data_IF_252150707480
#
_entry.id   IF_252150707480
#
_cell.length_a   1.000
_cell.length_b   1.000
_cell.length_c   1.000
_cell.angle_alpha   90.00
_cell.angle_beta   90.00
_cell.angle_gamma   90.00
#
_symmetry.space_group_name_H-M   'P 1'
#
loop_
_entity.id
_entity.type
_entity.pdbx_description
1 polymer ?
#
# COMPACT_ATOMS: atom_id res chain seq x y z
N UNK A 1 -31.15 7.68 -2.84
CA UNK A 1 -29.42 7.92 -2.66
C UNK A 1 -29.79 8.13 -0.67
N UNK A 2 -29.66 7.13 -0.24
CA UNK A 2 -29.34 7.82 1.51
C UNK A 2 -27.89 8.61 1.41
N UNK A 3 -27.61 9.42 1.90
CA UNK A 3 -26.85 9.94 2.61
C UNK A 3 -26.61 9.21 3.59
N UNK A 4 -25.43 8.86 3.37
CA UNK A 4 -24.93 7.84 4.56
C UNK A 4 -24.13 8.81 5.46
N UNK A 5 -24.73 8.99 6.72
CA UNK A 5 -23.84 9.78 7.59
C UNK A 5 -22.57 9.85 7.53
N UNK A 6 -21.98 10.63 7.37
CA UNK A 6 -20.40 10.45 7.93
C UNK A 6 -20.08 10.43 9.25
N UNK A 7 -19.70 9.08 9.63
CA UNK A 7 -19.52 8.96 10.94
C UNK A 7 -17.80 9.01 11.50
N UNK A 8 -17.39 9.61 12.68
CA UNK A 8 -16.22 9.87 13.11
C UNK A 8 -15.90 8.95 14.37
N UNK A 9 -14.80 8.27 14.09
CA UNK A 9 -13.84 7.80 15.12
C UNK A 9 -12.90 8.54 15.76
N UNK A 10 -12.30 7.97 17.28
CA UNK A 10 -11.12 8.59 17.76
C UNK A 10 -9.58 7.74 16.85
N UNK A 11 -8.95 8.46 16.92
CA UNK A 11 -7.89 7.39 16.02
C UNK A 11 -7.03 6.89 17.20
N UNK A 12 -6.93 5.56 16.99
CA UNK A 12 -5.97 5.03 18.22
C UNK A 12 -4.91 5.22 18.96
N UNK A 13 -4.92 5.76 20.41
CA UNK A 13 -3.59 6.01 20.78
C UNK A 13 -3.62 7.80 20.92
N UNK A 14 -5.03 8.12 19.88
CA UNK A 14 -4.98 9.87 20.33
C UNK A 14 -6.63 10.56 20.52
N UNK A 15 -6.92 9.16 21.27
CA UNK A 15 -8.30 9.55 21.88
C UNK A 15 -8.31 11.17 22.14
N UNK A 16 -9.62 11.97 22.17
CA UNK A 16 -9.32 13.64 22.74
C UNK A 16 -8.73 14.41 21.58
N UNK A 17 -7.39 13.55 20.92
CA UNK A 17 -6.38 14.84 19.68
C UNK A 17 -6.97 14.54 18.25
N UNK A 18 -7.76 13.50 17.74
CA UNK A 18 -8.04 13.19 16.16
C UNK A 18 -8.78 12.71 16.26
N UNK A 19 -9.38 12.52 15.15
CA UNK A 19 -10.97 11.72 14.76
C UNK A 19 -10.67 11.61 13.47
N UNK A 20 -11.26 10.32 12.44
CA UNK A 20 -10.57 9.62 11.76
C UNK A 20 -12.57 9.46 10.73
N UNK A 21 -12.52 9.53 9.93
CA UNK A 21 -14.36 9.26 9.43
C UNK A 21 -14.44 8.29 8.34
N UNK A 22 -15.29 7.49 7.77
CA UNK A 22 -15.31 6.47 7.35
C UNK A 22 -15.52 6.76 6.13
N UNK A 23 -14.81 7.99 5.35
CA UNK A 23 -14.61 8.36 4.01
C UNK A 23 -13.24 8.99 4.19
N UNK A 24 -11.98 8.70 5.18
CA UNK A 24 -11.08 8.60 4.91
C UNK A 24 -10.43 10.47 5.40
N UNK A 25 -11.30 11.15 5.99
CA UNK A 25 -10.81 12.64 6.33
C UNK A 25 -10.70 12.26 8.27
N UNK A 26 -9.20 12.90 8.00
CA UNK A 26 -8.85 13.46 9.90
C UNK A 26 -8.83 14.73 10.16
N UNK A 27 -9.83 14.77 11.51
CA UNK A 27 -10.14 15.85 11.87
C UNK A 27 -9.86 15.64 13.77
N UNK A 28 -9.49 17.18 13.98
CA UNK A 28 -9.92 17.07 15.56
C UNK A 28 -11.32 17.14 16.34
N UNK A 29 -11.22 16.66 16.73
CA UNK A 29 -12.45 16.24 18.15
C UNK A 29 -13.59 18.16 18.06
N UNK A 30 -14.21 18.27 17.82
CA UNK A 30 -15.33 19.03 17.87
C UNK A 30 -15.27 19.92 19.40
N UNK A 31 -14.82 19.17 20.57
CA UNK A 31 -14.74 19.89 21.62
C UNK A 31 -13.02 20.11 21.82
N UNK A 32 -12.43 20.11 21.12
CA UNK A 32 -11.15 20.49 20.88
C UNK A 32 -10.56 21.37 21.39
N UNK A 33 -9.92 21.80 22.22
CA UNK A 33 -9.70 22.98 22.78
C UNK A 33 -8.90 24.68 22.07
N UNK A 34 -8.43 24.04 20.94
CA UNK A 34 -7.73 25.18 20.37
C UNK A 34 -7.92 25.53 18.91
N UNK A 35 -8.56 24.05 18.34
CA UNK A 35 -9.02 23.65 16.85
C UNK A 35 -10.33 23.19 16.56
N UNK A 36 -11.58 23.26 17.44
CA UNK A 36 -12.62 21.91 17.47
C UNK A 36 -13.04 21.99 15.69
N UNK A 37 -13.02 20.40 15.18
CA UNK A 37 -13.53 20.08 14.31
C UNK A 37 -12.68 20.40 12.76
N UNK A 38 -11.49 21.08 13.20
CA UNK A 38 -10.43 21.46 12.28
C UNK A 38 -10.13 20.31 11.56
N UNK A 39 -10.45 20.03 10.12
CA UNK A 39 -10.14 19.19 9.18
C UNK A 39 -8.76 19.50 8.51
N UNK A 40 -7.43 18.39 8.57
CA UNK A 40 -6.44 17.89 8.32
C UNK A 40 -6.39 18.02 6.91
N UNK A 41 -5.16 18.06 6.24
CA UNK A 41 -4.77 18.14 4.99
C UNK A 41 -4.12 16.97 4.73
N UNK A 42 -3.82 16.07 4.47
CA UNK A 42 -3.31 14.67 4.15
C UNK A 42 -2.36 15.26 2.53
N UNK A 43 -1.38 14.79 3.25
CA UNK A 43 0.07 14.84 2.07
C UNK A 43 -0.20 13.58 1.06
N UNK A 44 0.19 14.16 0.01
CA UNK A 44 0.21 12.68 -1.28
C UNK A 44 1.26 12.28 -1.21
N UNK A 45 1.57 10.93 -1.19
CA UNK A 45 2.88 10.19 -1.35
C UNK A 45 3.05 10.20 -3.00
N UNK A 46 4.12 9.55 -3.23
CA UNK A 46 4.82 9.14 -4.60
C UNK A 46 3.55 7.62 -5.39
N UNK A 47 3.61 7.05 -4.39
CA UNK A 47 2.70 5.96 -4.51
C UNK A 47 1.01 6.47 -4.14
N UNK A 48 1.25 7.55 -4.32
CA UNK A 48 -0.59 8.06 -4.20
C UNK A 48 -0.98 8.01 -2.73
N UNK A 49 -0.78 7.23 -2.34
CA UNK A 49 -1.08 7.00 -0.92
C UNK A 49 -1.27 8.70 0.37
N UNK A 50 -2.43 8.64 0.99
CA UNK A 50 -2.57 10.00 1.42
C UNK A 50 -2.10 9.29 3.14
N UNK A 51 -1.17 10.51 3.49
CA UNK A 51 -0.64 10.60 4.84
C UNK A 51 -0.69 11.79 5.65
N UNK A 52 -1.02 11.39 6.82
CA UNK A 52 -0.97 12.78 7.80
C UNK A 52 -0.22 13.15 8.86
N UNK A 53 0.22 13.96 9.74
CA UNK A 53 1.11 14.21 10.87
C UNK A 53 0.08 14.56 11.99
N UNK A 54 -0.02 13.50 12.88
CA UNK A 54 -0.78 13.84 14.28
C UNK A 54 0.68 13.64 15.01
N UNK A 55 0.01 15.31 16.33
CA UNK A 55 0.57 16.21 17.35
C UNK A 55 0.20 14.80 18.78
N UNK A 56 0.98 14.64 19.37
CA UNK A 56 0.53 13.98 21.00
C UNK A 56 1.93 14.34 21.67
N UNK A 57 1.75 15.13 22.89
CA UNK A 57 2.54 15.74 24.18
C UNK A 57 3.89 16.12 23.00
N UNK A 58 3.74 16.91 22.28
CA UNK A 58 4.78 17.76 21.24
C UNK A 58 5.42 16.59 20.09
N UNK A 59 5.23 15.29 20.20
CA UNK A 59 5.59 14.45 19.36
C UNK A 59 5.04 14.67 18.11
N UNK A 60 5.46 14.41 16.98
CA UNK A 60 5.31 14.77 15.57
C UNK A 60 5.21 12.72 14.91
N UNK A 61 4.04 12.40 14.84
CA UNK A 61 4.04 11.33 14.23
C UNK A 61 3.38 10.84 12.69
N UNK A 62 3.94 10.28 11.96
CA UNK A 62 2.99 10.38 10.22
C UNK A 62 2.49 9.39 10.52
N UNK A 63 1.50 8.67 9.87
CA UNK A 63 0.33 7.86 9.35
C UNK A 63 -0.10 7.52 8.27
N UNK A 64 -0.44 6.46 7.65
CA UNK A 64 -1.52 6.55 6.39
C UNK A 64 -2.52 6.50 6.99
N UNK A 65 -3.76 7.31 6.10
CA UNK A 65 -4.87 7.40 6.47
C UNK A 65 -5.69 6.56 6.28
N UNK A 66 -5.83 5.07 5.25
CA UNK A 66 -6.30 4.45 4.79
C UNK A 66 -6.33 3.37 6.08
N UNK A 67 -4.98 3.08 6.83
CA UNK A 67 -4.73 2.74 8.27
C UNK A 67 -5.14 2.53 9.24
N UNK A 68 -4.73 4.14 9.54
CA UNK A 68 -5.68 4.73 10.91
C UNK A 68 -7.07 4.62 10.70
N UNK A 69 -7.65 4.78 9.63
CA UNK A 69 -9.18 4.24 9.74
C UNK A 69 -9.38 2.83 9.70
N UNK A 70 -8.74 1.99 9.04
CA UNK A 70 -9.31 0.58 8.99
C UNK A 70 -9.15 -0.18 10.35
N UNK A 71 -8.04 0.63 11.06
CA UNK A 71 -8.01 0.55 12.73
C UNK A 71 -9.28 0.77 13.07
N UNK A 72 -9.71 1.48 13.34
CA UNK A 72 -10.93 2.62 14.21
C UNK A 72 -12.19 1.88 13.38
N UNK A 73 -12.05 1.58 12.49
CA UNK A 73 -13.55 0.82 11.84
C UNK A 73 -13.59 -0.47 11.58
N UNK A 74 -12.63 -0.90 11.59
CA UNK A 74 -12.10 -2.47 11.23
C UNK A 74 -11.44 -3.64 12.32
N UNK A 75 -11.02 -2.90 13.52
CA UNK A 75 -10.44 -3.36 14.58
C UNK A 75 -8.81 -3.49 14.15
N UNK A 76 -7.93 -4.11 14.95
CA UNK A 76 -6.64 -4.02 14.41
C UNK A 76 -6.34 -5.36 13.48
N UNK A 77 -5.79 -5.14 12.82
CA UNK A 77 -4.86 -6.29 11.85
C UNK A 77 -4.62 -7.92 12.80
N UNK A 78 -5.12 -8.83 12.05
CA UNK A 78 -4.07 -9.88 12.73
C UNK A 78 -2.71 -9.53 12.27
N UNK A 79 -1.67 -10.29 12.85
CA UNK A 79 -0.51 -9.96 12.42
C UNK A 79 0.06 -10.47 10.83
N UNK A 80 0.60 -9.30 10.38
CA UNK A 80 1.34 -9.57 8.98
C UNK A 80 -0.50 -9.54 8.05
N UNK A 81 -1.31 -8.96 8.44
CA UNK A 81 -2.12 -8.42 7.60
C UNK A 81 -2.14 -6.64 7.53
N UNK A 82 -2.31 -6.08 5.92
CA UNK A 82 -2.38 -5.26 5.04
C UNK A 82 -3.47 -4.97 4.69
N UNK A 83 -3.85 -3.09 5.15
CA UNK A 83 -4.81 -2.43 4.27
C UNK A 83 -4.87 -2.42 3.23
N UNK A 84 -5.78 -3.14 2.28
CA UNK A 84 -5.46 -3.18 1.01
C UNK A 84 -6.97 -2.70 0.38
N UNK A 85 -6.60 -1.80 -0.85
CA UNK A 85 -7.90 -0.92 -1.14
C UNK A 85 -8.18 -2.07 -2.63
N UNK A 86 -9.70 -2.23 -2.13
CA UNK A 86 -10.43 -2.91 -3.12
C UNK A 86 -10.65 -2.86 -4.62
N UNK A 87 -10.37 -1.45 -4.69
CA UNK A 87 -10.44 -0.87 -6.39
C UNK A 87 -8.78 -0.65 -6.86
N UNK A 88 -7.68 -0.57 -6.22
CA UNK A 88 -6.64 -0.65 -6.76
C UNK A 88 -6.30 0.49 -6.56
N UNK A 89 -7.19 1.73 -6.12
CA UNK A 89 -6.91 3.23 -5.98
C UNK A 89 -6.49 3.75 -4.65
N UNK A 90 -5.37 4.00 -4.41
CA UNK A 90 -4.99 4.35 -3.00
C UNK A 90 -5.06 5.97 -2.59
N UNK A 91 -6.07 6.78 -2.91
CA UNK A 91 -6.52 7.54 -2.57
C UNK A 91 -7.81 7.77 -2.37
N UNK A 92 -8.42 6.58 -2.48
CA UNK A 92 -10.01 6.17 -1.96
C UNK A 92 -10.25 5.36 -1.08
N UNK A 93 -9.70 6.34 0.19
CA UNK A 93 -10.25 5.90 1.72
C UNK A 93 -11.54 5.71 2.03
N UNK A 94 -12.15 5.46 1.55
CA UNK A 94 -13.69 4.92 1.97
C UNK A 94 -13.23 3.59 2.74
N UNK A 95 -13.91 3.14 3.79
CA UNK A 95 -13.60 2.12 4.59
C UNK A 95 -14.14 0.93 3.64
N UNK A 96 -15.76 1.22 3.06
CA UNK A 96 -15.99 -0.12 2.61
C UNK A 96 -15.12 -0.32 0.83
N UNK A 97 -14.13 0.31 1.01
CA UNK A 97 -12.72 0.13 0.12
C UNK A 97 -11.93 -0.46 0.45
N UNK A 98 -11.53 -0.52 2.14
CA UNK A 98 -10.44 -1.19 2.77
C UNK A 98 -11.13 -2.17 3.31
N UNK A 99 -9.85 -3.19 3.35
CA UNK A 99 -9.91 -4.38 4.12
C UNK A 99 -8.89 -5.11 4.71
N UNK A 100 -8.45 -5.65 5.93
CA UNK A 100 -7.28 -6.39 6.18
C UNK A 100 -7.50 -7.63 5.21
N UNK A 101 -6.33 -7.74 4.57
CA UNK A 101 -5.81 -8.84 4.36
C UNK A 101 -4.38 -9.20 4.29
N UNK A 102 -4.02 -10.26 3.58
CA UNK A 102 -2.62 -11.32 3.65
C UNK A 102 -1.55 -10.21 2.50
N UNK A 103 -0.60 -10.45 2.31
CA UNK A 103 0.29 -9.71 1.57
C UNK A 103 0.24 -10.71 -0.16
N UNK A 104 -0.18 -11.91 0.02
CA UNK A 104 -0.20 -12.57 -1.15
C UNK A 104 -1.87 -12.19 -2.00
N UNK A 105 -3.02 -11.83 -1.09
CA UNK A 105 -4.18 -11.30 -1.28
C UNK A 105 -4.08 -10.21 -1.68
N UNK A 106 -3.29 -9.28 -1.75
CA UNK A 106 -2.68 -7.25 -1.91
C UNK A 106 -1.97 -7.51 -3.42
N UNK A 107 -1.19 -8.93 -3.88
CA UNK A 107 -0.21 -9.28 -4.65
C UNK A 107 -1.42 -9.41 -5.89
N UNK A 108 -2.00 -10.16 -5.69
CA UNK A 108 -3.51 -11.01 -6.49
C UNK A 108 -4.24 -9.75 -6.78
N UNK A 109 -4.54 -8.68 -5.89
CA UNK A 109 -5.38 -7.53 -6.20
C UNK A 109 -4.18 -6.64 -7.64
N UNK A 110 -3.27 -6.64 -7.07
CA UNK A 110 -2.33 -6.28 -7.81
C UNK A 110 -2.23 -6.18 -9.33
N UNK A 111 -2.44 -7.67 -9.49
CA UNK A 111 -2.10 -8.14 -11.28
C UNK A 111 -3.91 -7.87 -11.64
N UNK A 112 -4.88 -8.24 -10.65
CA UNK A 112 -6.19 -7.74 -11.19
C UNK A 112 -6.15 -6.23 -11.66
N UNK A 113 -5.96 -5.38 -11.17
CA UNK A 113 -5.80 -4.10 -11.08
C UNK A 113 -5.20 -3.13 -12.57
N UNK A 114 -3.86 -4.33 -12.71
CA UNK A 114 -2.86 -4.03 -13.78
C UNK A 114 -1.83 -3.02 -13.03
N UNK A 115 -1.43 -3.05 -11.64
CA UNK A 115 -0.85 -2.29 -10.75
C UNK A 115 0.25 -2.99 -10.57
N UNK A 116 0.63 -4.03 -10.96
CA UNK A 116 1.68 -5.61 -10.46
C UNK A 116 3.15 -4.70 -10.66
N UNK A 117 4.17 -4.84 -10.02
CA UNK A 117 5.43 -3.90 -10.66
C UNK A 117 6.16 -4.89 -11.44
N UNK A 118 5.74 -5.64 -10.95
CA UNK A 118 6.99 -6.87 -12.50
C UNK A 118 6.23 -7.64 -13.32
N UNK A 119 4.75 -6.70 -13.80
CA UNK A 119 4.16 -6.60 -15.17
C UNK A 119 4.71 -5.84 -16.45
N UNK A 120 5.72 -4.76 -15.98
CA UNK A 120 5.95 -3.49 -16.26
C UNK A 120 7.15 -3.78 -16.32
N UNK A 121 8.10 -4.81 -16.08
CA UNK A 121 9.38 -4.70 -16.34
C UNK A 121 9.98 -5.38 -17.32
N UNK A 122 10.02 -5.08 -18.43
CA UNK A 122 10.50 -5.37 -20.06
C UNK A 122 12.25 -5.64 -20.28
N UNK A 123 12.67 -6.07 -18.88
CA UNK A 123 14.65 -6.36 -18.62
C UNK A 123 14.44 -7.31 -17.59
N UNK A 124 15.31 -8.12 -17.16
CA UNK A 124 16.07 -8.90 -16.46
C UNK A 124 16.97 -7.93 -15.48
N UNK A 125 17.31 -8.24 -15.09
CA UNK A 125 18.54 -7.84 -13.83
C UNK A 125 19.75 -7.52 -14.42
N UNK A 126 19.68 -8.27 -15.67
CA UNK A 126 21.49 -8.09 -16.70
C UNK A 126 21.31 -7.46 -17.84
N UNK A 127 20.13 -7.05 -18.34
CA UNK A 127 19.22 -5.95 -19.03
C UNK A 127 19.08 -7.28 -20.26
N UNK A 128 18.95 -8.34 -20.39
CA UNK A 128 18.28 -8.48 -21.08
C UNK A 128 16.97 -8.67 -21.65
N UNK A 129 16.07 -8.31 -22.31
CA UNK A 129 14.75 -8.26 -23.11
C UNK A 129 14.23 -9.42 -22.32
N UNK A 130 13.25 -9.15 -22.07
CA UNK A 130 11.77 -10.23 -21.69
C UNK A 130 10.88 -11.00 -23.08
N UNK A 131 11.67 -11.16 -23.88
CA UNK A 131 10.87 -11.63 -24.67
C UNK A 131 10.22 -13.40 -24.57
N UNK A 132 8.97 -13.82 -25.09
CA UNK A 132 8.58 -14.77 -25.56
C UNK A 132 9.34 -16.62 -25.12
N UNK A 133 10.45 -16.00 -26.38
CA UNK A 133 11.77 -17.09 -25.99
C UNK A 133 12.75 -16.51 -25.43
N UNK A 134 13.05 -15.65 -24.84
CA UNK A 134 13.54 -15.21 -23.81
C UNK A 134 13.44 -15.09 -22.53
N UNK A 135 11.98 -16.06 -22.13
CA UNK A 135 11.59 -15.82 -20.92
C UNK A 135 10.79 -17.01 -20.53
N UNK A 136 11.24 -17.87 -19.09
CA UNK A 136 10.68 -18.97 -18.85
C UNK A 136 10.11 -18.76 -17.41
N UNK A 137 8.95 -18.84 -17.54
CA UNK A 137 7.89 -18.74 -16.23
C UNK A 137 8.05 -19.99 -15.12
N UNK A 138 8.59 -19.62 -14.11
CA UNK A 138 9.12 -20.61 -13.22
C UNK A 138 7.84 -20.32 -11.83
N UNK A 139 7.92 -21.20 -10.84
CA UNK A 139 7.73 -21.57 -9.38
C UNK A 139 7.90 -20.09 -8.85
N UNK A 140 9.29 -19.56 -8.83
CA UNK A 140 9.88 -19.11 -8.64
C UNK A 140 9.70 -17.18 -8.78
N UNK A 141 9.06 -17.11 -10.32
CA UNK A 141 8.63 -16.15 -11.20
C UNK A 141 9.83 -16.26 -12.83
N UNK A 142 9.49 -14.77 -13.27
CA UNK A 142 10.41 -15.11 -14.56
C UNK A 142 12.10 -15.04 -14.58
N UNK A 143 12.43 -16.30 -15.94
CA UNK A 143 13.72 -16.48 -15.72
C UNK A 143 14.11 -15.88 -17.00
N UNK A 144 15.37 -15.87 -17.22
CA UNK A 144 16.01 -15.04 -18.12
C UNK A 144 16.48 -16.17 -18.92
N UNK A 145 16.37 -16.83 -20.54
CA UNK A 145 16.80 -17.85 -20.47
C UNK A 145 18.61 -17.97 -21.04
N UNK A 146 18.50 -16.12 -21.84
CA UNK A 146 19.95 -15.57 -22.14
C UNK A 146 21.07 -15.58 -21.11
N UNK A 147 20.64 -15.60 -19.89
CA UNK A 147 21.24 -15.19 -18.33
C UNK A 147 21.44 -17.08 -17.92
N UNK A 148 20.85 -18.08 -18.20
CA UNK A 148 21.56 -19.01 -18.12
C UNK A 148 22.81 -19.39 -19.18
N UNK A 149 22.51 -18.92 -20.59
CA UNK A 149 22.91 -19.17 -21.67
C UNK A 149 24.57 -18.75 -21.48
N UNK A 150 24.74 -17.60 -20.69
CA UNK A 150 25.62 -16.67 -20.42
C UNK A 150 26.49 -16.94 -19.56
N UNK A 151 25.51 -17.34 -18.27
CA UNK A 151 26.34 -18.50 -17.11
C UNK A 151 26.94 -19.65 -17.57
N UNK A 152 26.35 -20.83 -18.32
CA UNK A 152 27.23 -22.13 -18.70
C UNK A 152 27.88 -21.69 -19.72
N UNK A 153 27.69 -20.45 -21.04
CA UNK A 153 29.11 -20.14 -21.83
C UNK A 153 30.86 -19.77 -20.19
N UNK A 154 30.56 -19.48 -19.55
CA UNK A 154 31.55 -18.72 -18.77
C UNK A 154 31.89 -19.93 -17.83
N UNK A 155 31.27 -20.72 -17.33
CA UNK A 155 31.74 -21.73 -16.70
C UNK A 155 32.31 -22.78 -17.71
N UNK A 156 32.03 -22.93 -18.96
CA UNK A 156 32.64 -23.76 -19.79
C UNK A 156 34.19 -23.17 -19.90
N UNK A 157 34.27 -22.14 -20.42
CA UNK A 157 35.27 -21.42 -20.39
C UNK A 157 36.39 -21.43 -19.34
N UNK A 158 36.12 -21.68 -18.05
CA UNK A 158 36.71 -21.46 -16.70
C UNK A 158 37.39 -23.12 -16.53
N UNK A 159 36.39 -24.40 -17.45
CA UNK A 159 37.15 -25.60 -16.92
C UNK A 159 37.82 -26.13 -18.34
N UNK A 160 37.77 -24.72 -18.99
CA UNK A 160 38.86 -25.19 -20.65
C UNK A 160 40.64 -24.33 -19.94
N UNK A 161 40.60 -23.71 -19.13
CA UNK A 161 41.88 -22.58 -18.59
C UNK A 161 42.80 -23.62 -17.45
#
# INVERSE_FOLDING_TARGET
MQLDDIQWRPVGGYEGLYEVSNDGRVRRPLDHPKRPGFVLSPAVMRSGHRRVRLLRDGVPTSYLVHRIEAIAFLGEPEPGQYACHNDGNPANNSIENIRWDSPSGNARDMLLHGTHPQAFKTHCPRGHEYTEENTKHTAKGRSCMQCHSDLWSRRSERSAA
#
